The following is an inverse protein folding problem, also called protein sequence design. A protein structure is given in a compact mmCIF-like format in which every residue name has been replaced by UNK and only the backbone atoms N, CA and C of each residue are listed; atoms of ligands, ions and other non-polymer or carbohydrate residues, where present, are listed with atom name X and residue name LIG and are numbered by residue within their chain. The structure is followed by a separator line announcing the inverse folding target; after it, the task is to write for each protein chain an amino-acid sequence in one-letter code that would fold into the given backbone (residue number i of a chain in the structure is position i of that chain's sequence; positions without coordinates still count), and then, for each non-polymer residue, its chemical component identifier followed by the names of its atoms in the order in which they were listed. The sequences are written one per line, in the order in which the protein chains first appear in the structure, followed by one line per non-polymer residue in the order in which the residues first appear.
data_IF_235610279685
#
_entry.id   IF_235610279685
#
_cell.length_a   1.000
_cell.length_b   1.000
_cell.length_c   1.000
_cell.angle_alpha   90.00
_cell.angle_beta   90.00
_cell.angle_gamma   90.00
#
_symmetry.space_group_name_H-M   'P 1'
#
loop_
_entity.id
_entity.type
_entity.pdbx_description
1 polymer ?
#
# COMPACT_ATOMS: atom_id res chain seq x y z
N UNK A 1 25.34 -53.48 47.18
CA UNK A 1 23.73 -54.05 47.26
C UNK A 1 22.72 -53.72 46.54
N UNK A 2 22.55 -54.15 46.17
CA UNK A 2 21.65 -53.72 44.71
C UNK A 2 22.13 -52.47 43.67
N UNK A 3 21.93 -52.70 42.55
CA UNK A 3 21.89 -53.08 41.20
C UNK A 3 20.29 -52.69 40.79
N UNK A 4 20.50 -52.11 39.71
CA UNK A 4 19.21 -51.98 38.60
C UNK A 4 17.89 -51.32 38.52
N UNK A 5 17.76 -50.74 37.58
CA UNK A 5 17.46 -50.51 36.62
C UNK A 5 16.64 -49.82 35.36
N UNK A 6 17.35 -49.34 34.51
CA UNK A 6 16.44 -48.90 33.20
C UNK A 6 16.01 -47.42 33.00
N UNK A 7 16.25 -46.38 31.84
CA UNK A 7 15.66 -46.82 30.46
C UNK A 7 14.73 -45.70 30.31
N UNK A 8 14.56 -44.46 29.96
CA UNK A 8 13.52 -43.77 29.26
C UNK A 8 14.45 -42.70 28.74
N UNK A 9 14.78 -42.94 27.21
CA UNK A 9 15.31 -42.06 26.15
C UNK A 9 13.61 -41.24 25.76
N UNK A 10 13.25 -40.57 26.27
CA UNK A 10 12.06 -39.31 25.65
C UNK A 10 13.48 -38.65 24.41
N UNK A 11 13.34 -39.11 23.50
CA UNK A 11 13.06 -38.20 22.64
C UNK A 11 12.58 -36.86 22.30
N UNK A 12 12.31 -36.24 22.81
CA UNK A 12 11.72 -34.79 22.86
C UNK A 12 12.32 -34.57 21.04
N UNK A 13 10.84 -34.49 20.78
CA UNK A 13 10.84 -33.86 19.32
C UNK A 13 10.75 -32.60 19.32
N UNK A 14 12.13 -31.77 18.57
CA UNK A 14 11.69 -30.46 18.53
C UNK A 14 10.73 -30.17 18.12
N UNK A 15 9.73 -29.17 18.73
CA UNK A 15 8.95 -28.83 17.59
C UNK A 15 9.38 -27.96 16.08
N UNK A 16 8.65 -28.57 15.49
CA UNK A 16 8.75 -28.23 13.92
C UNK A 16 8.89 -26.47 14.07
N UNK A 17 9.95 -26.25 12.93
CA UNK A 17 9.53 -24.40 13.38
C UNK A 17 8.65 -24.21 12.48
N UNK A 18 7.78 -23.61 12.90
CA UNK A 18 6.78 -23.00 11.73
C UNK A 18 7.24 -21.52 10.94
N UNK A 19 7.10 -22.15 9.75
CA UNK A 19 8.51 -21.00 9.07
C UNK A 19 6.99 -20.11 8.50
N UNK A 20 6.75 -19.33 9.22
CA UNK A 20 5.83 -17.83 9.46
C UNK A 20 6.59 -17.28 8.59
N UNK A 21 7.14 -17.43 7.02
CA UNK A 21 7.54 -16.19 6.15
C UNK A 21 7.07 -16.85 4.87
N UNK A 22 5.63 -16.44 4.41
CA UNK A 22 5.42 -16.42 2.64
C UNK A 22 6.85 -15.92 2.59
N UNK A 23 7.61 -16.41 1.49
CA UNK A 23 8.74 -15.78 0.60
C UNK A 23 8.08 -14.62 -0.25
N UNK A 24 8.69 -13.42 -0.56
CA UNK A 24 8.10 -11.94 -0.78
C UNK A 24 7.39 -12.30 -2.11
N UNK A 25 6.53 -12.41 -2.86
CA UNK A 25 6.23 -12.83 -4.54
C UNK A 25 7.52 -12.44 -5.09
N UNK A 26 7.61 -13.31 -5.87
CA UNK A 26 8.98 -12.98 -6.65
C UNK A 26 8.20 -12.92 -7.99
N UNK A 27 8.45 -11.99 -8.69
CA UNK A 27 8.08 -11.63 -10.49
C UNK A 27 9.63 -12.06 -11.08
N UNK A 28 9.15 -13.13 -12.09
CA UNK A 28 10.51 -13.32 -12.89
C UNK A 28 9.73 -12.37 -14.47
N UNK A 29 10.80 -11.55 -14.44
CA UNK A 29 11.12 -11.28 -16.33
C UNK A 29 12.55 -11.55 -16.51
N UNK A 30 12.54 -12.40 -17.20
CA UNK A 30 13.84 -13.00 -17.98
C UNK A 30 14.45 -13.26 -16.92
N UNK A 31 15.86 -13.21 -16.99
CA UNK A 31 16.64 -13.54 -15.23
C UNK A 31 16.88 -12.88 -14.56
N UNK A 32 16.03 -11.67 -14.68
CA UNK A 32 15.70 -10.56 -13.64
C UNK A 32 14.76 -11.38 -12.18
N UNK A 33 14.58 -11.06 -11.19
CA UNK A 33 13.74 -10.92 -9.85
C UNK A 33 13.31 -9.91 -9.65
N UNK A 34 12.40 -9.78 -9.77
CA UNK A 34 11.47 -8.80 -9.36
C UNK A 34 10.75 -9.09 -7.58
N UNK A 35 12.14 -8.32 -6.56
CA UNK A 35 12.02 -8.75 -4.98
C UNK A 35 11.38 -7.70 -4.67
N UNK A 36 9.81 -7.59 -4.37
CA UNK A 36 9.12 -6.75 -3.95
C UNK A 36 8.65 -6.71 -2.01
N UNK A 37 9.68 -5.68 -1.40
CA UNK A 37 9.49 -6.05 -0.08
C UNK A 37 8.27 -5.47 -0.10
N UNK A 38 7.22 -5.67 1.30
CA UNK A 38 5.71 -5.57 1.81
C UNK A 38 5.33 -4.47 1.48
N UNK A 39 6.17 -3.24 1.41
CA UNK A 39 5.78 -2.00 1.44
C UNK A 39 5.49 -1.70 -0.25
N UNK A 40 6.54 -1.86 -0.60
CA UNK A 40 6.65 -1.68 -2.70
C UNK A 40 5.68 -2.41 -3.07
N UNK A 41 5.18 -3.81 -2.33
CA UNK A 41 3.58 -4.31 -2.55
C UNK A 41 2.58 -3.34 -1.98
N UNK A 42 2.41 -3.42 -1.51
CA UNK A 42 0.77 -2.48 -0.59
C UNK A 42 1.22 -1.17 -1.78
N UNK A 43 2.71 -0.89 -2.10
CA UNK A 43 2.03 0.30 -2.99
C UNK A 43 1.47 -0.14 -4.85
N UNK A 44 1.58 -1.13 -4.98
CA UNK A 44 1.16 -1.68 -5.98
C UNK A 44 -0.10 -2.04 -6.26
N UNK A 45 -0.47 -2.38 -4.80
CA UNK A 45 -2.35 -2.61 -4.42
C UNK A 45 -3.03 -1.03 -4.66
N UNK A 46 -2.15 -0.29 -4.37
CA UNK A 46 -2.99 0.86 -4.30
C UNK A 46 -3.24 1.57 -5.81
N UNK A 47 -2.01 1.39 -6.60
CA UNK A 47 -2.45 1.79 -7.79
C UNK A 47 -3.02 0.84 -8.64
N UNK A 48 -3.65 -0.66 -8.19
CA UNK A 48 -4.94 -1.26 -8.53
C UNK A 48 -5.71 -0.77 -8.22
N UNK A 49 -6.46 -0.35 -6.88
CA UNK A 49 -7.55 -0.38 -6.62
C UNK A 49 -7.75 1.29 -6.82
N UNK A 50 -6.61 2.00 -7.53
CA UNK A 50 -6.82 3.49 -7.98
C UNK A 50 -7.12 2.88 -9.64
N UNK A 51 -6.55 2.00 -10.29
CA UNK A 51 -7.41 1.43 -11.60
C UNK A 51 -8.97 1.60 -11.48
N UNK A 52 -9.09 0.64 -10.78
CA UNK A 52 -10.51 0.28 -10.10
C UNK A 52 -11.36 1.08 -9.80
N UNK A 53 -11.17 2.48 -9.20
CA UNK A 53 -11.68 3.39 -9.37
C UNK A 53 -11.79 4.30 -10.78
N UNK A 54 -11.04 4.53 -11.15
CA UNK A 54 -11.00 5.39 -12.43
C UNK A 54 -11.82 4.60 -13.07
N UNK A 55 -11.72 3.18 -13.26
CA UNK A 55 -12.85 2.44 -14.13
C UNK A 55 -14.25 2.36 -14.19
N UNK A 56 -14.41 2.58 -12.46
CA UNK A 56 -15.68 3.08 -11.86
C UNK A 56 -16.33 4.37 -12.33
N UNK A 57 -15.81 4.95 -12.36
CA UNK A 57 -16.04 7.09 -12.57
C UNK A 57 -16.11 7.30 -13.83
N UNK A 58 -15.35 6.56 -14.64
CA UNK A 58 -15.38 6.20 -15.96
C UNK A 58 -16.53 5.68 -16.51
N UNK A 59 -17.40 5.12 -16.01
CA UNK A 59 -18.96 4.54 -16.11
C UNK A 59 -20.05 5.21 -15.40
N UNK A 60 -19.43 6.40 -14.93
CA UNK A 60 -20.34 7.61 -13.89
C UNK A 60 -20.43 6.70 -12.56
N UNK A 61 -19.90 6.14 -11.94
CA UNK A 61 -20.24 5.75 -10.50
C UNK A 61 -19.73 6.63 -9.97
N UNK A 62 -20.22 7.47 -8.76
CA UNK A 62 -19.68 8.22 -7.47
C UNK A 62 -18.39 6.90 -7.01
N UNK A 63 -17.91 7.63 -6.76
CA UNK A 63 -16.72 7.33 -5.65
C UNK A 63 -17.04 7.20 -3.98
N UNK A 64 -16.81 6.00 -3.74
CA UNK A 64 -16.85 5.53 -2.68
C UNK A 64 -15.59 5.97 -1.71
N UNK A 65 -15.33 6.20 0.19
CA UNK A 65 -14.32 6.60 0.71
C UNK A 65 -13.07 6.13 0.17
N UNK A 66 -12.49 4.46 0.05
CA UNK A 66 -11.53 4.30 0.19
C UNK A 66 -10.83 4.29 -1.33
N UNK A 67 -11.89 4.42 -2.48
CA UNK A 67 -11.95 4.93 -4.08
C UNK A 67 -11.08 6.08 -4.08
N UNK A 68 -11.95 7.09 -4.15
CA UNK A 68 -10.76 8.06 -3.26
C UNK A 68 -9.70 8.66 -3.03
N UNK A 69 -9.12 7.57 -1.65
CA UNK A 69 -8.31 7.54 -1.27
C UNK A 69 -7.24 7.41 -2.15
N UNK A 70 -7.66 5.80 -2.63
CA UNK A 70 -6.46 5.05 -3.44
C UNK A 70 -6.18 5.50 -4.92
N UNK A 71 -7.34 7.09 -5.49
CA UNK A 71 -7.67 7.46 -6.84
C UNK A 71 -6.07 8.84 -6.47
N UNK A 72 -6.53 9.36 -5.37
CA UNK A 72 -5.69 10.32 -5.22
C UNK A 72 -4.30 9.87 -4.44
N UNK A 73 -4.07 8.71 -3.91
CA UNK A 73 -3.03 8.31 -3.00
C UNK A 73 -1.85 8.17 -4.30
N UNK A 74 -2.63 7.25 -5.61
CA UNK A 74 -1.75 6.97 -6.78
C UNK A 74 -1.12 8.25 -7.68
N UNK A 75 -2.56 9.52 -7.13
CA UNK A 75 -1.80 10.73 -8.08
C UNK A 75 0.01 11.04 -7.51
N UNK A 76 -0.62 11.34 -6.47
CA UNK A 76 0.57 11.65 -5.61
C UNK A 76 1.73 10.77 -5.68
N UNK A 77 1.53 9.06 -5.77
CA UNK A 77 2.91 8.44 -6.01
C UNK A 77 3.25 8.91 -7.27
N UNK A 78 2.52 8.72 -8.52
CA UNK A 78 2.68 9.03 -9.83
C UNK A 78 3.30 10.32 -10.08
N UNK A 79 2.92 11.54 -9.17
CA UNK A 79 3.51 12.89 -9.46
C UNK A 79 5.20 13.10 -8.75
N UNK A 80 5.27 12.12 -7.35
CA UNK A 80 6.48 12.15 -7.19
C UNK A 80 7.33 11.34 -7.71
N UNK A 81 6.58 10.36 -8.84
CA UNK A 81 7.58 9.61 -9.28
C UNK A 81 8.10 10.60 -11.21
N UNK A 82 7.46 11.27 -11.49
CA UNK A 82 7.36 12.67 -12.17
C UNK A 82 8.01 13.67 -11.99
N UNK A 83 8.93 13.58 -10.86
CA UNK A 83 9.84 14.76 -10.31
C UNK A 83 9.35 15.62 -9.70
N UNK A 84 7.97 16.01 -9.78
CA UNK A 84 7.10 16.91 -8.85
C UNK A 84 7.03 17.45 -7.45
N UNK A 85 7.61 18.70 -7.10
CA UNK A 85 7.43 18.85 -5.74
C UNK A 85 6.72 18.18 -4.81
N UNK A 86 7.56 18.16 -3.68
CA UNK A 86 6.38 17.83 -2.41
C UNK A 86 5.06 19.12 -2.51
N UNK A 87 5.89 20.30 -2.34
CA UNK A 87 4.98 21.69 -2.41
C UNK A 87 3.56 21.39 -3.55
N UNK A 88 4.02 21.15 -4.83
CA UNK A 88 3.19 21.09 -6.24
C UNK A 88 2.13 19.78 -5.28
N UNK A 89 2.39 18.84 -4.93
CA UNK A 89 1.76 17.70 -4.82
C UNK A 89 0.72 18.18 -3.61
N UNK A 90 1.15 18.58 -2.94
CA UNK A 90 0.32 18.91 -1.58
C UNK A 90 -0.89 20.36 -1.95
N UNK A 91 -0.76 20.97 -3.15
CA UNK A 91 -1.58 21.91 -3.45
C UNK A 91 -2.54 20.67 -4.80
N UNK A 92 -2.17 20.44 -5.82
CA UNK A 92 -2.74 19.57 -6.85
C UNK A 92 -3.34 18.42 -5.85
N UNK A 93 -2.97 17.57 -5.01
CA UNK A 93 -3.83 16.53 -4.67
C UNK A 93 -5.45 16.93 -4.09
N UNK A 94 -5.06 18.49 -4.00
CA UNK A 94 -6.71 18.89 -4.05
C UNK A 94 -7.81 18.82 -5.34
N UNK A 95 -7.05 18.91 -6.53
CA UNK A 95 -7.71 19.11 -7.72
C UNK A 95 -8.24 17.93 -8.26
N UNK A 96 -7.82 17.18 -7.69
CA UNK A 96 -7.87 15.47 -8.73
C UNK A 96 -9.51 14.98 -8.62
N UNK A 97 -9.89 15.11 -7.82
CA UNK A 97 -11.61 14.82 -7.08
C UNK A 97 -12.04 16.10 -6.93
N UNK A 98 -13.80 16.42 -7.09
CA UNK A 98 -14.32 17.53 -6.70
C UNK A 98 -15.87 16.62 -5.99
N UNK A 99 -16.64 17.16 -5.07
CA UNK A 99 -17.86 16.58 -4.35
C UNK A 99 -18.53 15.67 -5.50
N UNK A 100 -18.79 16.08 -6.84
CA UNK A 100 -19.53 15.64 -7.56
C UNK A 100 -19.40 13.93 -7.83
N UNK A 101 -17.62 13.90 -7.73
CA UNK A 101 -16.67 12.90 -7.90
C UNK A 101 -17.13 11.95 -6.92
N UNK A 102 -17.55 11.86 -5.97
CA UNK A 102 -17.71 11.30 -4.87
C UNK A 102 -18.82 11.14 -4.22
N UNK A 103 -19.08 9.95 -3.21
CA UNK A 103 -20.22 10.31 -2.17
C UNK A 103 -20.69 11.02 -1.51
N UNK A 104 -21.82 11.36 -1.28
CA UNK A 104 -22.18 11.91 -0.08
C UNK A 104 -21.61 11.36 1.42
N UNK A 105 -20.77 12.61 2.09
CA UNK A 105 -20.00 12.73 3.04
C UNK A 105 -18.38 12.42 3.06
N UNK A 106 -18.56 11.92 1.65
CA UNK A 106 -16.96 11.30 1.38
C UNK A 106 -16.02 12.73 1.80
N UNK A 107 -16.11 13.51 1.32
CA UNK A 107 -15.40 14.73 1.37
C UNK A 107 -15.01 14.92 3.35
N UNK A 108 -16.01 14.70 3.62
CA UNK A 108 -16.09 15.09 5.16
C UNK A 108 -15.51 14.31 5.80
N UNK A 109 -15.27 13.24 5.62
CA UNK A 109 -14.33 12.12 6.08
C UNK A 109 -13.17 11.67 5.71
N UNK A 110 -13.10 12.23 4.44
CA UNK A 110 -11.64 12.53 3.90
C UNK A 110 -10.63 13.41 4.81
N UNK A 111 -10.57 13.54 5.85
CA UNK A 111 -10.23 15.15 5.96
C UNK A 111 -8.37 15.60 6.11
N UNK A 112 -7.92 14.08 5.57
CA UNK A 112 -6.17 14.55 5.25
C UNK A 112 -5.92 12.85 4.11
N UNK A 113 -4.62 13.23 3.55
CA UNK A 113 -4.32 11.79 2.82
C UNK A 113 -3.02 12.19 2.78
N UNK A 114 -2.42 11.61 3.65
CA UNK A 114 -0.73 11.15 4.24
C UNK A 114 0.11 9.84 3.01
N UNK A 115 1.29 10.26 2.70
CA UNK A 115 1.88 9.71 1.42
C UNK A 115 3.56 9.85 1.73
N UNK A 116 4.08 8.34 1.99
CA UNK A 116 5.21 8.59 1.72
C UNK A 116 5.30 8.12 0.38
N UNK A 117 6.19 9.11 -0.63
CA UNK A 117 6.98 9.10 -1.67
C UNK A 117 8.08 8.98 -2.36
N UNK A 118 8.62 8.32 -3.19
CA UNK A 118 10.12 8.31 -3.89
C UNK A 118 10.07 9.32 -4.95
N UNK A 119 11.04 10.15 -4.51
CA UNK A 119 10.51 11.87 -5.25
C UNK A 119 12.50 11.31 -5.90
N UNK A 120 13.56 12.02 -6.58
CA UNK A 120 14.47 12.00 -7.54
C UNK A 120 15.65 12.84 -6.40
N UNK A 121 15.13 12.98 -5.16
CA UNK A 121 16.29 13.68 -4.33
C UNK A 121 15.71 12.69 -3.01
N UNK A 122 14.66 11.42 -2.80
CA UNK A 122 15.20 10.26 -1.72
C UNK A 122 13.12 10.61 -1.35
N UNK A 123 12.72 9.74 -0.39
CA UNK A 123 11.78 9.41 0.05
C UNK A 123 11.33 10.52 1.13
N UNK A 124 9.73 10.99 0.80
CA UNK A 124 9.39 12.19 1.70
C UNK A 124 7.88 12.24 1.99
N UNK A 125 7.23 12.81 3.08
CA UNK A 125 5.75 12.76 3.63
C UNK A 125 5.43 13.46 2.83
N UNK A 126 4.41 13.77 1.51
CA UNK A 126 3.18 14.55 1.34
C UNK A 126 2.31 14.27 2.11
N UNK A 127 1.69 15.15 2.54
CA UNK A 127 0.24 15.51 3.55
C UNK A 127 -0.48 16.67 2.69
N UNK A 128 -1.84 15.79 2.17
CA UNK A 128 -2.72 16.83 1.41
C UNK A 128 -4.03 17.14 2.21
N UNK A 129 -4.35 18.39 3.29
CA UNK A 129 -5.50 18.29 3.63
C UNK A 129 -6.25 19.01 3.07
N UNK A 130 -7.78 18.66 3.49
CA UNK A 130 -8.98 18.50 2.28
C UNK A 130 -8.63 18.53 0.98
N UNK A 131 -8.62 17.03 0.57
CA UNK A 131 -8.23 17.09 -0.46
C UNK A 131 -9.60 16.76 -1.82
N UNK A 132 -10.46 17.01 -1.00
CA UNK A 132 -11.85 17.20 -1.44
C UNK A 132 -12.77 18.09 -0.99
N UNK A 133 -11.77 19.48 -1.63
CA UNK A 133 -13.21 20.97 -1.06
C UNK A 133 -14.15 21.07 -0.75
#
# INVERSE_FOLDING_TARGET
MWIAARAGTFAGHAPAAVSHGRDPPAVRVGSAVVLLSPHEQERLLIHVAAGLARERRGRGLRLNHPEATALITSFLLEGARDGRTVADLMSAGREVLTRDDVMEGVPEMLVEIQVEATFPDGTKLVTVHQPIP
#
